data_IF_660802058080
#
_entry.id   IF_660802058080
#
_cell.length_a   1.000
_cell.length_b   1.000
_cell.length_c   1.000
_cell.angle_alpha   90.00
_cell.angle_beta   90.00
_cell.angle_gamma   90.00
#
_symmetry.space_group_name_H-M   'P 1'
#
loop_
_entity.id
_entity.type
_entity.pdbx_description
1 polymer ?
#
# COMPACT_ATOMS: atom_id res chain seq x y z
N UNK A 1 -5.99 0.61 11.70
CA UNK A 1 -6.08 0.68 10.09
C UNK A 1 -4.62 0.03 9.96
N UNK A 2 -4.12 -0.63 8.52
CA UNK A 2 -3.09 -0.88 7.88
C UNK A 2 -2.84 -0.62 6.53
N UNK A 3 -3.89 -0.38 5.85
CA UNK A 3 -3.62 0.59 4.68
C UNK A 3 -2.79 1.86 4.78
N UNK A 4 -2.24 2.28 3.76
CA UNK A 4 -1.64 3.62 3.35
C UNK A 4 -1.46 4.06 2.05
N UNK A 5 -2.18 5.05 1.48
CA UNK A 5 -1.93 5.86 -0.17
C UNK A 5 -0.25 5.63 -0.36
N UNK A 6 -0.54 5.21 -1.58
CA UNK A 6 0.96 5.70 -2.22
C UNK A 6 0.51 6.60 -3.49
N UNK A 7 1.43 7.88 -3.44
CA UNK A 7 1.36 8.68 -4.45
C UNK A 7 2.74 8.83 -5.29
N UNK A 8 2.72 8.46 -6.64
CA UNK A 8 3.30 8.64 -8.17
C UNK A 8 2.95 9.82 -8.53
N UNK A 9 3.84 10.79 -8.58
CA UNK A 9 3.75 12.21 -9.34
C UNK A 9 4.78 12.34 -10.34
N UNK A 10 4.15 12.84 -11.71
CA UNK A 10 5.04 13.45 -13.01
C UNK A 10 4.91 14.74 -13.11
N UNK A 11 5.87 15.47 -13.30
CA UNK A 11 5.89 16.78 -13.72
C UNK A 11 5.27 17.69 -12.37
N UNK A 12 5.05 17.22 -11.59
CA UNK A 12 4.62 17.66 -10.25
C UNK A 12 2.61 17.63 -9.86
N UNK A 13 2.31 17.08 -10.88
CA UNK A 13 0.84 16.34 -10.59
C UNK A 13 0.68 14.51 -10.23
N UNK A 14 0.00 14.42 -9.86
CA UNK A 14 -0.68 13.09 -8.77
C UNK A 14 -1.28 12.56 -10.22
N UNK A 15 -0.32 11.13 -10.94
CA UNK A 15 -0.55 10.37 -11.95
C UNK A 15 -0.72 9.00 -11.55
N UNK A 16 -0.49 8.51 -10.49
CA UNK A 16 -0.62 7.05 -9.90
C UNK A 16 -0.85 6.96 -8.83
N UNK A 17 -2.32 6.30 -8.00
CA UNK A 17 -2.61 6.30 -7.20
C UNK A 17 -2.83 4.80 -6.57
N UNK A 18 -2.08 4.18 -5.76
CA UNK A 18 -2.19 3.08 -5.33
C UNK A 18 -1.73 2.81 -3.58
N UNK A 19 -2.73 1.42 -3.38
CA UNK A 19 -2.69 1.26 -1.85
C UNK A 19 -1.33 0.41 -1.87
N UNK A 20 -0.69 0.85 -0.42
CA UNK A 20 0.70 0.23 -0.07
C UNK A 20 -0.41 -0.36 1.45
N UNK A 21 0.42 -1.52 2.07
CA UNK A 21 -0.09 -2.15 3.18
C UNK A 21 0.80 -2.62 3.96
N UNK A 22 0.97 -2.41 5.49
CA UNK A 22 1.81 -2.11 6.51
C UNK A 22 2.13 -3.71 6.79
N UNK A 23 3.28 -4.53 6.54
CA UNK A 23 3.73 -5.65 7.25
C UNK A 23 4.55 -6.49 7.95
N UNK A 24 5.35 -5.12 9.03
CA UNK A 24 5.57 -4.96 9.88
C UNK A 24 6.06 -3.31 10.13
N UNK A 25 6.30 -3.19 11.75
CA UNK A 25 6.35 -1.90 12.48
C UNK A 25 7.44 -1.85 14.08
N UNK A 26 8.34 -0.84 13.43
CA UNK A 26 9.23 -0.69 14.58
C UNK A 26 9.03 0.49 15.28
N UNK A 27 8.78 0.99 16.19
CA UNK A 27 8.64 2.32 16.87
C UNK A 27 8.11 3.62 15.86
N UNK A 28 8.59 4.38 15.55
CA UNK A 28 8.16 5.31 14.18
C UNK A 28 8.53 4.38 12.36
N UNK A 29 9.33 3.08 12.26
CA UNK A 29 9.01 2.67 11.56
C UNK A 29 8.07 1.42 10.88
N UNK A 30 8.04 1.53 9.54
CA UNK A 30 6.95 1.25 8.99
C UNK A 30 7.62 0.24 7.80
N UNK A 31 7.40 -1.00 7.55
CA UNK A 31 7.53 -1.71 6.69
C UNK A 31 6.25 -2.12 5.75
N UNK A 32 6.27 -1.97 4.37
CA UNK A 32 5.45 -1.09 3.14
C UNK A 32 5.53 -2.37 2.15
N UNK A 33 4.37 -3.37 2.38
CA UNK A 33 4.57 -3.71 0.65
C UNK A 33 3.32 -3.29 -0.38
N UNK A 34 3.22 -3.28 -1.75
CA UNK A 34 2.53 -2.54 -2.72
C UNK A 34 3.19 -3.63 -3.78
N UNK A 35 1.98 -3.08 -5.22
CA UNK A 35 2.10 -3.97 -6.23
C UNK A 35 3.24 -2.88 -6.96
N UNK A 36 4.36 -3.98 -7.47
CA UNK A 36 5.40 -3.30 -8.74
C UNK A 36 5.58 -2.00 -9.68
N UNK A 37 3.87 -2.01 -10.15
CA UNK A 37 4.01 -1.43 -11.14
C UNK A 37 3.52 0.26 -10.32
N UNK A 38 2.74 0.34 -8.77
CA UNK A 38 3.18 1.43 -8.44
C UNK A 38 4.72 2.49 -8.69
N UNK A 39 5.52 2.02 -8.99
CA UNK A 39 6.71 2.27 -9.11
C UNK A 39 7.15 2.37 -10.63
N UNK A 40 6.59 2.56 -11.69
CA UNK A 40 6.41 2.39 -13.11
C UNK A 40 7.58 3.30 -14.08
N UNK A 41 7.75 4.52 -13.16
CA UNK A 41 8.34 5.54 -13.15
C UNK A 41 10.16 5.42 -12.86
N UNK A 42 10.24 4.66 -12.49
CA UNK A 42 11.39 3.95 -11.93
C UNK A 42 12.11 4.95 -10.85
N UNK A 43 13.65 5.47 -10.94
CA UNK A 43 14.56 6.59 -10.57
C UNK A 43 13.89 7.82 -10.42
N UNK A 44 13.43 7.76 -11.91
CA UNK A 44 12.76 9.37 -12.10
C UNK A 44 11.55 9.78 -11.59
N UNK A 45 10.83 8.86 -10.95
CA UNK A 45 9.20 9.30 -10.06
C UNK A 45 9.52 10.04 -8.78
N UNK A 46 8.44 10.63 -8.92
CA UNK A 46 8.31 11.15 -7.68
C UNK A 46 7.34 10.35 -6.70
N UNK A 47 7.84 9.94 -5.67
CA UNK A 47 6.73 8.93 -4.94
C UNK A 47 6.48 9.50 -3.37
N UNK A 48 5.28 9.37 -2.88
CA UNK A 48 5.37 9.62 -1.64
C UNK A 48 4.06 8.86 -0.84
N UNK A 49 4.20 8.22 0.41
CA UNK A 49 3.31 7.87 1.20
C UNK A 49 2.09 9.08 1.64
N UNK A 50 0.66 8.67 2.05
CA UNK A 50 -0.12 9.48 2.47
C UNK A 50 -0.43 8.47 4.06
N UNK A 51 -0.43 9.04 4.49
CA UNK A 51 -0.78 8.08 5.95
C UNK A 51 -2.45 8.15 6.22
N UNK A 52 -3.46 7.59 6.44
CA UNK A 52 -4.60 7.94 6.73
C UNK A 52 -4.54 9.03 8.40
N UNK A 53 -5.69 9.43 8.04
CA UNK A 53 -5.85 11.02 9.20
C UNK A 53 -4.55 12.09 9.15
N UNK A 54 -3.74 11.78 8.38
CA UNK A 54 -2.90 13.23 8.02
C UNK A 54 -3.27 13.69 6.58
N UNK A 55 -4.06 14.46 6.87
CA UNK A 55 -4.03 15.32 5.49
C UNK A 55 -3.69 16.37 4.44
N UNK A 56 -2.50 16.40 4.93
CA UNK A 56 -1.38 17.35 4.47
C UNK A 56 -0.23 16.94 4.24
N UNK A 57 0.22 15.45 5.35
CA UNK A 57 1.69 15.24 5.18
C UNK A 57 2.23 13.99 4.17
N UNK A 58 2.91 14.18 3.26
CA UNK A 58 3.15 13.25 2.79
C UNK A 58 4.59 12.99 2.89
N UNK A 59 4.64 11.67 3.23
CA UNK A 59 6.60 11.00 3.37
C UNK A 59 7.05 10.77 2.25
N UNK A 60 8.08 11.63 1.50
CA UNK A 60 8.88 10.93 0.36
C UNK A 60 9.24 9.60 0.57
N UNK A 61 9.14 9.00 -0.83
CA UNK A 61 9.63 7.82 -0.89
C UNK A 61 11.12 7.77 -1.91
N UNK A 62 12.35 7.51 -1.17
CA UNK A 62 13.73 7.29 -2.19
C UNK A 62 13.44 6.22 -2.57
N UNK A 63 12.94 6.11 -4.15
CA UNK A 63 13.56 5.01 -4.81
C UNK A 63 14.45 4.20 -4.87
N UNK A 64 15.36 4.72 -4.35
CA UNK A 64 17.27 3.99 -4.08
C UNK A 64 16.60 3.10 -2.88
N UNK A 65 15.85 3.19 -1.96
CA UNK A 65 15.17 1.95 -1.12
C UNK A 65 14.31 1.03 -1.42
N UNK A 66 13.95 1.27 -2.76
CA UNK A 66 12.58 0.26 -2.59
C UNK A 66 13.32 -0.89 -3.14
N UNK A 67 13.01 -2.01 -2.56
CA UNK A 67 13.44 -3.61 -3.16
C UNK A 67 12.21 -4.12 -4.39
N UNK A 68 12.35 -4.25 -5.80
CA UNK A 68 11.41 -5.05 -6.05
C UNK A 68 11.60 -5.95 -6.54
N UNK A 69 10.37 -7.27 -7.02
CA UNK A 69 10.75 -8.58 -7.09
C UNK A 69 9.14 -9.17 -7.91
N UNK A 70 9.63 -10.06 -8.92
CA UNK A 70 8.27 -10.68 -9.27
C UNK A 70 7.12 -9.66 -9.64
N UNK A 71 6.07 -9.49 -8.95
CA UNK A 71 5.02 -8.58 -8.77
C UNK A 71 5.23 -7.43 -7.47
N UNK A 72 5.87 -7.63 -6.65
CA UNK A 72 5.57 -6.95 -5.84
C UNK A 72 7.12 -5.59 -5.63
N UNK A 73 6.61 -4.30 -4.68
CA UNK A 73 7.37 -3.55 -4.02
C UNK A 73 7.51 -3.48 -2.53
N UNK A 74 8.52 -3.39 -2.32
CA UNK A 74 8.82 -3.52 -0.54
C UNK A 74 9.56 -2.30 -0.37
N UNK A 75 9.59 -1.22 0.78
CA UNK A 75 10.29 -0.40 1.09
C UNK A 75 9.89 -0.06 2.87
N UNK A 76 10.87 0.30 3.49
CA UNK A 76 10.92 1.08 4.75
C UNK A 76 10.32 2.42 4.92
N UNK A 77 9.66 2.84 5.55
CA UNK A 77 9.92 4.55 5.92
C UNK A 77 9.42 5.15 7.51
N UNK A 78 10.06 6.00 7.79
CA UNK A 78 9.62 6.78 8.88
C UNK A 78 8.11 7.26 9.15
N UNK A 79 6.69 6.96 9.93
CA UNK A 79 6.09 7.71 9.68
C UNK A 79 6.10 8.55 10.67
N UNK A 80 4.93 9.85 10.26
CA UNK A 80 5.05 11.29 10.92
C UNK A 80 4.47 10.99 12.60
N UNK A 81 5.12 11.56 13.42
CA UNK A 81 4.59 11.63 14.76
C UNK A 81 2.96 12.12 14.83
N UNK A 82 1.73 11.49 15.51
CA UNK A 82 0.95 11.99 15.96
C UNK A 82 -0.51 11.29 14.72
N UNK A 83 0.25 10.27 13.68
CA UNK A 83 -0.09 9.69 12.79
C UNK A 83 -1.27 8.73 13.95
N UNK A 84 -2.59 8.12 13.38
CA UNK A 84 -3.03 7.24 14.02
C UNK A 84 -2.35 5.84 13.46
N UNK A 85 -2.60 5.37 14.80
CA UNK A 85 -1.83 3.59 15.14
C UNK A 85 -1.97 3.28 13.80
N UNK A 86 -0.46 2.54 13.16
CA UNK A 86 -1.07 2.02 12.13
C UNK A 86 -1.05 0.50 12.90
N UNK A 87 -1.89 -0.33 12.11
CA UNK A 87 -1.44 -2.33 12.24
C UNK A 87 -0.77 -3.01 11.57
N UNK A 88 -0.01 -3.71 11.45
CA UNK A 88 0.92 -4.34 10.57
C UNK A 88 -0.15 -5.45 10.59
N UNK A 89 -0.24 -5.80 9.49
CA UNK A 89 -1.01 -7.14 9.05
C UNK A 89 -0.35 -8.68 9.23
N UNK A 90 -1.16 -9.23 9.91
CA UNK A 90 -0.33 -11.28 9.85
C UNK A 90 -0.83 -11.71 8.28
N UNK A 91 0.52 -11.96 7.81
CA UNK A 91 0.48 -12.38 6.81
C UNK A 91 0.16 -14.27 7.27
N UNK A 92 -0.96 -14.99 6.67
CA UNK A 92 -0.97 -16.13 6.80
C UNK A 92 0.05 -17.05 6.22
N UNK A 93 0.10 -18.07 6.37
CA UNK A 93 1.42 -19.02 6.32
C UNK A 93 0.37 -19.79 4.90
N UNK A 94 -0.48 -19.85 5.13
CA UNK A 94 -1.46 -20.48 3.98
C UNK A 94 -2.21 -20.01 3.22
N UNK A 95 -2.25 -19.69 1.91
CA UNK A 95 -3.47 -19.02 0.78
C UNK A 95 -4.75 -19.40 1.32
N UNK A 96 -5.72 -18.95 1.43
CA UNK A 96 -7.30 -19.60 1.28
C UNK A 96 -7.62 -20.28 0.75
N UNK A 97 -8.86 -20.89 0.84
CA UNK A 97 -8.96 -22.49 0.56
C UNK A 97 -10.07 -22.07 -0.69
N UNK A 98 -10.15 -22.74 -1.61
CA UNK A 98 -11.54 -22.86 -2.63
C UNK A 98 -12.95 -22.46 -1.81
N UNK A 99 -13.73 -21.17 -2.54
CA UNK A 99 -15.23 -21.06 -1.91
C UNK A 99 -14.83 -20.10 -0.26
N UNK A 100 -13.76 -20.06 0.10
CA UNK A 100 -13.27 -19.54 1.70
C UNK A 100 -14.02 -17.78 1.44
N UNK A 101 -14.23 -17.19 2.38
CA UNK A 101 -14.88 -15.66 1.93
C UNK A 101 -13.57 -15.11 2.16
N UNK A 102 -13.23 -14.35 1.15
CA UNK A 102 -11.93 -13.43 1.07
C UNK A 102 -12.78 -11.97 1.01
N UNK A 103 -11.69 -10.82 1.24
CA UNK A 103 -11.85 -9.48 1.74
C UNK A 103 -11.20 -8.77 0.88
N UNK A 104 -11.10 -7.84 -0.44
CA UNK A 104 -10.16 -7.15 -0.79
C UNK A 104 -10.45 -5.58 0.32
N UNK A 105 -9.58 -5.40 0.47
CA UNK A 105 -9.55 -4.08 1.06
C UNK A 105 -8.22 -3.01 0.57
N UNK A 106 -8.93 -2.05 -0.14
CA UNK A 106 -8.59 -0.82 -0.77
C UNK A 106 -8.94 0.45 -1.11
N UNK A 107 -8.99 1.71 -1.74
CA UNK A 107 -9.85 2.41 -1.67
C UNK A 107 -10.58 2.78 -3.15
N UNK A 108 -12.20 2.73 -2.99
CA UNK A 108 -13.03 3.11 -3.67
C UNK A 108 -12.17 4.19 -4.96
N UNK A 109 -12.00 5.62 -4.38
CA UNK A 109 -11.69 6.57 -5.26
C UNK A 109 -10.26 6.81 -4.64
N UNK A 110 -8.69 6.12 -5.65
CA UNK A 110 -7.39 6.54 -4.89
C UNK A 110 -7.62 8.05 -4.80
N UNK A 111 -7.78 9.19 -4.66
CA UNK A 111 -7.99 10.51 -4.98
C UNK A 111 -8.71 10.63 -3.48
N UNK A 112 -9.68 10.15 -3.12
CA UNK A 112 -10.34 10.01 -1.61
C UNK A 112 -10.03 9.22 -0.59
N UNK A 113 -9.73 9.60 0.74
CA UNK A 113 -9.12 8.62 1.41
C UNK A 113 -9.83 7.54 1.91
N UNK A 114 -11.39 7.81 1.61
CA UNK A 114 -12.00 6.51 2.07
C UNK A 114 -12.04 5.21 1.60
N UNK A 115 -11.19 4.24 3.13
CA UNK A 115 -10.34 2.81 2.43
C UNK A 115 -12.29 2.28 2.53
N UNK A 116 -12.00 1.60 1.25
CA UNK A 116 -13.32 0.13 1.07
C UNK A 116 -12.97 -1.03 1.61
N UNK A 117 -13.70 -1.91 1.78
CA UNK A 117 -13.90 -3.15 1.95
C UNK A 117 -14.84 -3.85 1.12
N UNK A 118 -14.27 -4.43 0.35
CA UNK A 118 -15.09 -5.14 -0.96
C UNK A 118 -15.00 -7.02 -0.28
N UNK A 119 -16.36 -7.52 -0.69
CA UNK A 119 -16.44 -9.02 -0.96
C UNK A 119 -15.64 -9.64 -2.40
N UNK A 120 -14.71 -10.35 -2.05
CA UNK A 120 -13.83 -11.70 -3.11
C UNK A 120 -14.49 -12.70 -2.98
N UNK A 121 -13.96 -13.25 -4.17
CA UNK A 121 -13.82 -15.04 -3.80
C UNK A 121 -13.19 -15.91 -4.40
N UNK A 122 -12.48 -16.58 -3.58
CA UNK A 122 -11.63 -17.66 -4.26
C UNK A 122 -11.89 -18.98 -5.20
N UNK A 123 -11.72 -18.64 -6.25
CA UNK A 123 -12.60 -19.74 -7.84
C UNK A 123 -10.97 -20.68 -7.74
N UNK A 124 -11.50 -21.70 -8.49
CA UNK A 124 -10.40 -22.17 -8.99
C UNK A 124 -9.73 -21.65 -10.27
N UNK A 125 -8.55 -21.44 -10.03
CA UNK A 125 -7.54 -20.11 -10.77
C UNK A 125 -7.01 -19.16 -10.22
N UNK A 126 -7.29 -18.73 -9.21
CA UNK A 126 -7.12 -17.68 -8.37
C UNK A 126 -8.13 -16.77 -7.52
N UNK A 127 -7.85 -15.46 -7.11
CA UNK A 127 -8.67 -14.34 -6.78
C UNK A 127 -9.13 -13.74 -7.81
N UNK A 128 -10.78 -13.34 -7.76
CA UNK A 128 -11.45 -12.68 -8.60
C UNK A 128 -11.71 -12.13 -7.60
N UNK A 129 -11.71 -10.39 -7.69
CA UNK A 129 -12.61 -9.02 -7.50
C UNK A 129 -14.14 -9.03 -8.24
#
# INVERSE_FOLDING_TARGET
MCLVRIVAMSAGKPTLFAPGIVIAKKKLLCYIITDKETFSYGSKGLYAVVFPGLNSENVAINFADVSIADSFASFMLSKPKGTNPLAAVQISESGPLINEDVYTLGYQNPQVPATHLSPGSVRKGGFYS
#
